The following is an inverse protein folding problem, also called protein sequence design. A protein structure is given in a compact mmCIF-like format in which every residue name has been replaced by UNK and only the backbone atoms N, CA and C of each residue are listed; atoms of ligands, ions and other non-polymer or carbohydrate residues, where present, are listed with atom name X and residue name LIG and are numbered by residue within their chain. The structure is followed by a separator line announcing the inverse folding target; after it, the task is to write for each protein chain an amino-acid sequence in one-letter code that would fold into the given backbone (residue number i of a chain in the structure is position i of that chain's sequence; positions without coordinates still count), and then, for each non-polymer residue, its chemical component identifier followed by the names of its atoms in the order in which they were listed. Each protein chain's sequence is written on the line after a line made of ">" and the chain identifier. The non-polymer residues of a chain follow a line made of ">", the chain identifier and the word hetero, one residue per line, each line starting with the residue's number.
data_IF_289230499464
#
_entry.id   IF_289230499464
#
_cell.length_a   1.000
_cell.length_b   1.000
_cell.length_c   1.000
_cell.angle_alpha   90.00
_cell.angle_beta   90.00
_cell.angle_gamma   90.00
#
_symmetry.space_group_name_H-M   'P 1'
#
loop_
_entity.id
_entity.type
_entity.pdbx_description
1 polymer ?
#
# COMPACT_ATOMS: atom_id res chain seq x y z
N UNK A 1 -6.79 -8.72 -6.72
CA UNK A 1 -6.82 -9.09 -7.78
C UNK A 1 -5.03 -9.52 -8.29
N UNK A 2 -4.42 -9.24 -7.76
CA UNK A 2 -3.00 -9.81 -8.55
C UNK A 2 -2.57 -11.20 -7.48
N UNK A 3 -2.94 -11.70 -6.73
CA UNK A 3 -3.52 -13.01 -6.10
C UNK A 3 -3.24 -14.31 -7.70
N UNK A 4 -2.01 -15.05 -7.04
CA UNK A 4 -1.22 -16.04 -8.47
C UNK A 4 -1.01 -15.70 -10.11
N UNK A 5 -1.15 -13.99 -9.92
CA UNK A 5 -0.14 -13.46 -10.79
C UNK A 5 1.76 -13.13 -10.53
N UNK A 6 2.37 -12.72 -11.41
CA UNK A 6 4.01 -12.63 -10.68
C UNK A 6 3.83 -11.19 -11.30
N UNK A 7 4.99 -10.37 -10.60
CA UNK A 7 5.38 -9.14 -10.50
C UNK A 7 5.05 -8.19 -11.54
N UNK A 8 4.96 -8.93 -13.00
CA UNK A 8 4.53 -7.88 -14.45
C UNK A 8 3.78 -7.65 -14.31
N UNK A 9 2.57 -9.03 -13.66
CA UNK A 9 1.21 -9.09 -14.48
C UNK A 9 0.61 -8.34 -13.48
N UNK A 10 1.09 -8.42 -12.22
CA UNK A 10 0.64 -7.51 -11.50
C UNK A 10 0.08 -6.53 -11.58
N UNK A 11 1.53 -5.52 -11.94
CA UNK A 11 1.87 -4.23 -12.34
C UNK A 11 0.96 -4.05 -13.78
N UNK A 12 0.99 -4.84 -14.84
CA UNK A 12 0.18 -4.86 -15.74
C UNK A 12 -1.53 -4.49 -15.23
N UNK A 13 -1.98 -5.18 -14.41
CA UNK A 13 -3.25 -5.44 -13.98
C UNK A 13 -3.92 -4.14 -13.58
N UNK A 14 -2.61 -3.74 -11.99
CA UNK A 14 -2.94 -2.06 -11.88
C UNK A 14 -3.28 -1.32 -12.34
N UNK A 15 -2.23 -1.16 -13.73
CA UNK A 15 -2.38 0.06 -14.41
C UNK A 15 -3.47 -0.21 -15.40
N UNK A 16 -4.02 -1.56 -15.74
CA UNK A 16 -5.54 -1.62 -16.01
C UNK A 16 -6.32 -1.00 -16.00
N UNK A 17 -6.64 -1.36 -14.44
CA UNK A 17 -7.83 -0.71 -13.30
C UNK A 17 -7.79 0.93 -13.12
N UNK A 18 -6.13 1.31 -13.35
CA UNK A 18 -6.03 2.71 -12.90
C UNK A 18 -6.69 3.72 -13.96
N UNK A 19 -6.19 2.96 -15.65
CA UNK A 19 -6.47 3.62 -16.80
C UNK A 19 -7.95 3.85 -16.93
N UNK A 20 -8.84 2.43 -16.69
CA UNK A 20 -10.04 2.54 -16.60
C UNK A 20 -11.29 3.26 -15.98
N UNK A 21 -10.54 3.35 -14.68
CA UNK A 21 -11.41 4.33 -13.71
C UNK A 21 -10.99 5.82 -13.71
N UNK A 22 -9.75 6.07 -14.09
CA UNK A 22 -9.80 7.43 -14.57
C UNK A 22 -10.56 7.70 -15.66
N UNK A 23 -10.43 6.87 -16.89
CA UNK A 23 -10.87 7.03 -18.43
C UNK A 23 -12.55 7.51 -18.08
N UNK A 24 -13.16 6.55 -17.31
CA UNK A 24 -14.69 6.22 -17.19
C UNK A 24 -15.12 7.71 -15.86
N UNK A 25 -14.05 7.80 -15.12
CA UNK A 25 -14.45 8.90 -14.27
C UNK A 25 -15.19 8.10 -13.12
N UNK A 26 -15.21 6.94 -12.77
CA UNK A 26 -15.98 5.65 -11.58
C UNK A 26 -14.53 5.48 -10.82
N UNK A 27 -15.68 5.30 -9.37
CA UNK A 27 -14.97 4.61 -8.53
C UNK A 27 -14.57 3.37 -7.88
N UNK A 28 -13.82 2.87 -7.80
CA UNK A 28 -13.56 1.21 -7.72
C UNK A 28 -13.01 0.88 -6.14
N UNK A 29 -13.85 0.08 -5.64
CA UNK A 29 -13.07 -0.36 -4.55
C UNK A 29 -12.26 -1.68 -4.86
N UNK A 30 -11.21 -1.63 -4.47
CA UNK A 30 -10.40 -2.90 -4.56
C UNK A 30 -9.50 -3.70 -3.71
N UNK A 31 -10.20 -5.02 -3.13
CA UNK A 31 -9.13 -5.57 -2.08
C UNK A 31 -7.80 -6.31 -2.58
N UNK A 32 -6.83 -6.13 -2.03
CA UNK A 32 -4.97 -5.92 -2.60
C UNK A 32 -4.81 -6.69 -1.18
N UNK A 33 -3.51 -7.44 -1.20
CA UNK A 33 -2.95 -7.84 -0.14
C UNK A 33 -1.41 -8.00 -1.03
N UNK A 34 -0.94 -7.03 -2.10
CA UNK A 34 0.26 -6.64 -2.27
C UNK A 34 0.39 -5.11 -2.22
N UNK A 35 1.29 -4.96 -1.82
CA UNK A 35 1.95 -3.34 -0.87
C UNK A 35 2.25 -2.89 -2.03
N UNK A 36 3.09 -3.47 -2.83
CA UNK A 36 3.19 -2.05 -4.41
C UNK A 36 2.25 -1.77 -5.17
N UNK A 37 1.24 -2.88 -5.31
CA UNK A 37 0.08 -2.94 -5.98
C UNK A 37 -0.93 -1.69 -5.53
N UNK A 38 -1.23 -1.60 -4.17
CA UNK A 38 -1.63 -1.09 -3.37
C UNK A 38 -1.40 0.37 -3.82
N UNK A 39 -0.29 0.68 -3.64
CA UNK A 39 0.65 1.85 -3.86
C UNK A 39 0.11 2.89 -5.11
N UNK A 40 0.77 1.66 -5.97
CA UNK A 40 0.45 2.24 -7.70
C UNK A 40 -1.12 2.46 -8.15
N UNK A 41 -2.31 1.52 -7.11
CA UNK A 41 -3.80 1.72 -7.85
C UNK A 41 -4.21 2.65 -7.28
N UNK A 42 -3.84 3.11 -5.82
CA UNK A 42 -4.81 3.84 -4.69
C UNK A 42 -4.59 5.03 -5.01
N UNK A 43 -5.89 6.13 -4.54
CA UNK A 43 -5.64 7.26 -4.01
C UNK A 43 -5.99 7.51 -2.49
N UNK A 44 -7.03 6.48 -2.33
CA UNK A 44 -6.99 6.19 -0.66
C UNK A 44 -6.92 4.59 -0.60
N UNK A 45 -7.04 4.27 0.75
CA UNK A 45 -7.32 3.36 1.29
C UNK A 45 -8.30 3.09 2.55
N UNK A 46 -8.69 1.94 2.45
CA UNK A 46 -9.67 1.84 3.78
C UNK A 46 -9.02 0.51 4.90
N UNK A 47 -8.83 0.99 5.68
CA UNK A 47 -7.77 -0.16 6.65
C UNK A 47 -8.76 -1.29 7.20
N UNK A 48 -8.88 -2.03 7.58
CA UNK A 48 -9.43 -2.99 7.93
C UNK A 48 -8.64 -3.63 9.28
N UNK A 49 -9.13 -3.27 10.48
CA UNK A 49 -8.59 -3.88 11.92
C UNK A 49 -9.32 -4.99 12.56
N UNK A 50 -8.81 -5.42 13.82
CA UNK A 50 -9.82 -6.22 14.62
C UNK A 50 -8.93 -7.86 15.01
N UNK A 51 -9.56 -8.72 14.99
CA UNK A 51 -9.48 -9.94 15.54
C UNK A 51 -9.96 -10.66 15.02
N UNK A 52 -8.95 -11.86 13.74
CA UNK A 52 -9.18 -12.79 13.13
C UNK A 52 -9.90 -14.11 13.71
N UNK A 53 -11.31 -13.68 12.74
CA UNK A 53 -12.49 -14.98 13.68
C UNK A 53 -13.05 -14.66 14.08
N UNK A 54 -13.42 -13.31 14.92
CA UNK A 54 -14.07 -12.21 15.74
C UNK A 54 -14.06 -11.38 15.94
N UNK A 55 -13.54 -10.28 15.72
CA UNK A 55 -14.32 -9.41 15.26
C UNK A 55 -13.37 -8.77 13.98
N UNK A 56 -13.93 -7.43 12.76
CA UNK A 56 -13.36 -6.46 12.28
C UNK A 56 -13.96 -5.29 11.80
N UNK A 57 -13.14 -4.41 11.87
CA UNK A 57 -13.58 -2.86 11.98
C UNK A 57 -12.97 -2.52 10.56
N UNK A 58 -13.84 -1.85 9.74
CA UNK A 58 -13.18 -0.85 8.34
C UNK A 58 -13.33 0.49 8.82
N UNK A 59 -12.57 1.07 8.70
CA UNK A 59 -12.23 2.38 9.08
C UNK A 59 -12.91 3.11 7.86
N UNK A 60 -12.70 4.59 7.73
CA UNK A 60 -13.00 5.49 6.87
C UNK A 60 -11.87 5.56 6.08
N UNK A 61 -12.46 5.81 4.71
CA UNK A 61 -11.39 6.01 3.87
C UNK A 61 -9.94 6.97 3.90
N UNK A 62 -8.97 6.44 3.65
CA UNK A 62 -7.51 7.61 4.51
C UNK A 62 -7.43 8.04 2.93
N UNK A 63 -6.77 9.26 2.96
CA UNK A 63 -5.42 9.64 1.92
C UNK A 63 -4.25 8.77 1.47
N UNK A 64 -3.88 8.30 0.59
CA UNK A 64 -2.74 6.93 0.23
C UNK A 64 -2.07 7.30 1.61
N UNK A 65 -1.40 8.11 1.39
CA UNK A 65 0.06 8.08 2.58
C UNK A 65 -0.40 7.70 3.64
N UNK A 66 -1.49 8.89 4.45
CA UNK A 66 -1.89 8.56 5.36
C UNK A 66 -2.37 7.01 6.26
N UNK A 67 -3.37 6.27 4.73
CA UNK A 67 -3.28 4.77 5.18
C UNK A 67 -2.36 3.86 5.13
N UNK A 68 -1.48 3.98 3.86
CA UNK A 68 -0.45 3.52 3.89
C UNK A 68 0.73 3.47 5.17
N UNK A 69 0.22 4.50 5.70
CA UNK A 69 1.06 4.72 7.15
C UNK A 69 0.29 3.76 8.12
N UNK A 70 -0.49 3.74 8.86
CA UNK A 70 -1.28 3.25 9.39
C UNK A 70 -1.40 1.79 9.13
N UNK A 71 -1.46 1.41 8.14
CA UNK A 71 -1.67 -0.10 7.56
C UNK A 71 -0.07 -0.25 7.70
N UNK A 72 0.97 -0.35 7.53
CA UNK A 72 2.31 -0.62 7.19
C UNK A 72 2.50 -0.54 8.57
N UNK A 73 2.38 0.71 9.93
CA UNK A 73 3.02 0.47 10.89
C UNK A 73 2.06 -0.72 11.92
N UNK A 74 0.50 -0.69 11.83
CA UNK A 74 0.34 -2.62 12.12
C UNK A 74 0.94 -3.59 11.90
N UNK A 75 1.47 -3.58 10.68
CA UNK A 75 2.36 -4.66 9.87
C UNK A 75 3.66 -4.57 10.85
N UNK A 76 4.11 -3.44 11.01
CA UNK A 76 5.67 -3.16 11.54
C UNK A 76 6.41 -3.48 10.85
N UNK A 77 5.95 -3.01 9.44
CA UNK A 77 7.27 -2.90 8.09
C UNK A 77 7.11 -1.47 7.83
N UNK A 78 8.49 -1.07 7.54
CA UNK A 78 8.59 0.01 6.49
C UNK A 78 8.86 0.12 4.99
N UNK A 79 8.24 0.96 4.77
CA UNK A 79 8.14 1.11 3.35
C UNK A 79 8.97 2.47 2.39
N UNK A 80 9.54 2.27 1.37
CA UNK A 80 9.79 3.84 0.96
C UNK A 80 10.19 3.49 -0.85
N UNK A 81 10.28 4.64 -1.39
CA UNK A 81 10.13 4.85 -2.66
C UNK A 81 11.62 5.41 -3.31
N UNK A 82 12.47 5.00 -3.95
CA UNK A 82 13.61 4.97 -4.10
C UNK A 82 13.69 6.67 -5.21
N UNK A 83 14.09 7.33 -4.72
CA UNK A 83 14.00 8.67 -5.23
C UNK A 83 15.04 8.89 -6.86
N UNK A 84 15.83 8.11 -7.46
CA UNK A 84 16.17 8.07 -8.70
C UNK A 84 15.36 7.24 -9.38
N UNK A 85 14.88 6.15 -9.17
CA UNK A 85 14.39 4.88 -10.07
C UNK A 85 13.03 5.07 -9.49
N UNK A 86 12.30 5.61 -8.59
CA UNK A 86 11.00 5.75 -8.17
C UNK A 86 10.19 4.58 -8.04
N UNK A 87 11.10 3.51 -7.86
CA UNK A 87 11.23 1.49 -7.48
C UNK A 87 10.24 1.53 -5.60
N UNK A 88 9.32 1.48 -5.66
CA UNK A 88 8.52 1.07 -4.29
C UNK A 88 9.18 -0.66 -3.21
N UNK A 89 9.62 0.15 -2.83
CA UNK A 89 10.67 -1.20 -1.55
C UNK A 89 10.32 -1.17 -0.38
N UNK A 90 10.40 -2.06 0.47
CA UNK A 90 10.30 -2.78 1.54
C UNK A 90 11.47 -2.94 2.20
N UNK A 91 11.69 -1.67 3.06
CA UNK A 91 13.11 -2.11 4.14
C UNK A 91 13.34 -3.35 4.44
N UNK A 92 14.59 -3.76 4.63
CA UNK A 92 14.85 -4.82 5.10
C UNK A 92 14.59 -4.97 6.62
N UNK A 93 14.10 -5.87 7.49
CA UNK A 93 13.71 -5.61 8.61
C UNK A 93 15.07 -5.43 10.03
N UNK A 94 15.02 -4.57 11.05
CA UNK A 94 15.95 -4.01 11.24
C UNK A 94 17.50 -3.40 10.67
N UNK A 95 17.43 -2.37 9.17
CA UNK A 95 17.69 -2.33 8.49
C UNK A 95 18.13 -1.00 9.28
N UNK A 96 19.67 0.07 8.83
CA UNK A 96 19.42 1.32 9.58
C UNK A 96 18.32 2.40 9.08
N UNK A 97 17.52 1.69 7.81
CA UNK A 97 16.58 2.91 7.33
C UNK A 97 14.98 2.48 7.70
N UNK A 98 14.73 1.20 8.14
CA UNK A 98 13.70 0.37 8.71
C UNK A 98 14.21 1.18 9.93
N UNK A 99 15.00 1.46 11.05
CA UNK A 99 14.63 1.98 12.07
C UNK A 99 14.67 3.41 12.53
N UNK A 100 14.68 3.88 11.71
CA UNK A 100 14.98 5.48 11.27
C UNK A 100 13.78 6.02 11.33
N UNK A 101 13.35 5.15 9.93
CA UNK A 101 11.95 5.49 9.92
C UNK A 101 10.58 4.78 10.51
N UNK A 102 10.64 4.20 11.26
CA UNK A 102 9.67 3.44 12.43
C UNK A 102 10.17 4.52 13.54
N UNK A 103 11.53 5.14 13.90
CA UNK A 103 11.21 5.99 15.12
C UNK A 103 10.71 7.44 14.94
N UNK A 104 10.46 7.59 13.82
CA UNK A 104 9.98 9.17 12.76
C UNK A 104 8.24 8.25 13.12
N UNK A 105 8.00 7.41 13.24
CA UNK A 105 6.96 7.05 12.98
C UNK A 105 6.13 7.28 11.26
N UNK A 106 6.97 7.14 10.51
CA UNK A 106 7.36 6.98 8.84
C UNK A 106 7.81 5.85 8.47
N UNK A 107 6.27 4.56 8.53
CA UNK A 107 6.41 3.42 7.55
C UNK A 107 6.10 3.64 6.18
N UNK A 108 5.48 4.75 5.88
CA UNK A 108 5.48 4.79 4.72
C UNK A 108 5.76 6.29 4.20
N UNK A 109 7.38 6.06 3.01
CA UNK A 109 8.15 7.32 3.08
C UNK A 109 7.93 7.85 1.50
N UNK A 110 7.51 8.47 0.93
CA UNK A 110 7.85 8.56 -0.30
C UNK A 110 8.44 9.91 -0.24
N UNK A 111 9.25 9.88 -1.33
CA UNK A 111 10.78 11.44 -1.90
C UNK A 111 9.25 12.05 -2.62
#
# INVERSE_FOLDING_TARGET
>A
PSAYLDVEERLAVAKAIRRITKMNGVTAFVVEHDIVAQDFISDKIMVFTGEAGKEGLGENPLKLEDGMNQFLGEMGISFRRDGETKRPRVNKDDSRLDREQKRAGRYYYVK
#
